data_IF_311191530003
#
_entry.id   IF_311191530003
#
_cell.length_a   1.000
_cell.length_b   1.000
_cell.length_c   1.000
_cell.angle_alpha   90.00
_cell.angle_beta   90.00
_cell.angle_gamma   90.00
#
_symmetry.space_group_name_H-M   'P 1'
#
loop_
_entity.id
_entity.type
_entity.pdbx_description
1 polymer ?
#
# COMPACT_ATOMS: atom_id res chain seq x y z
N UNK A 1 -15.08 -0.66 11.08
CA UNK A 1 -13.81 0.00 10.94
C UNK A 1 -14.26 0.53 9.90
N UNK A 2 -13.51 1.78 9.62
CA UNK A 2 -14.20 2.88 8.24
C UNK A 2 -12.98 2.19 7.61
N UNK A 3 -13.61 2.49 6.07
CA UNK A 3 -12.38 1.96 5.29
C UNK A 3 -11.28 3.37 5.47
N UNK A 4 -10.34 3.19 4.99
CA UNK A 4 -8.90 4.32 5.11
C UNK A 4 -9.05 4.76 3.06
N UNK A 5 -9.44 5.76 3.10
CA UNK A 5 -9.10 6.24 1.56
C UNK A 5 -7.76 6.65 1.02
N UNK A 6 -6.89 6.57 0.92
CA UNK A 6 -6.01 6.61 -0.45
C UNK A 6 -5.45 8.50 -0.69
N UNK A 7 -4.85 9.14 -0.91
CA UNK A 7 -4.82 10.44 -1.54
C UNK A 7 -5.13 10.04 -3.02
N UNK A 8 -4.68 9.18 -3.84
CA UNK A 8 -5.61 8.95 -5.17
C UNK A 8 -7.22 8.95 -4.89
N UNK A 9 -7.77 7.97 -3.95
CA UNK A 9 -8.98 7.78 -3.98
C UNK A 9 -9.74 9.29 -3.84
N UNK A 10 -8.84 9.93 -3.02
CA UNK A 10 -9.48 11.63 -2.53
C UNK A 10 -10.15 12.20 -3.86
N UNK A 11 -8.51 12.10 -4.26
CA UNK A 11 -8.19 13.29 -5.53
C UNK A 11 -9.11 12.80 -6.59
N UNK A 12 -9.20 11.39 -6.69
CA UNK A 12 -10.36 10.80 -8.12
C UNK A 12 -11.90 11.37 -8.05
N UNK A 13 -11.69 12.02 -6.26
CA UNK A 13 -13.35 12.16 -5.99
C UNK A 13 -13.88 13.29 -5.97
N UNK A 14 -12.65 14.76 -6.28
CA UNK A 14 -12.66 15.77 -6.33
C UNK A 14 -12.79 16.28 -4.58
N UNK A 15 -12.32 15.61 -3.67
CA UNK A 15 -12.14 15.82 -2.87
C UNK A 15 -10.93 17.36 -2.92
N UNK A 16 -11.06 18.50 -1.85
CA UNK A 16 -9.92 19.51 -1.66
C UNK A 16 -8.82 18.77 -0.77
N UNK A 17 -7.95 18.58 -1.69
CA UNK A 17 -6.47 17.57 -0.78
C UNK A 17 -5.23 19.00 -1.57
N UNK A 18 -5.77 19.33 -1.98
CA UNK A 18 -4.46 20.48 -2.95
C UNK A 18 -4.46 19.15 -3.45
N UNK A 19 -2.53 19.65 -4.24
CA UNK A 19 -1.90 19.13 -5.25
C UNK A 19 -1.11 17.64 -5.20
N UNK A 20 -0.79 17.84 -4.57
CA UNK A 20 -0.09 16.76 -3.20
C UNK A 20 -0.25 15.42 -2.72
N UNK A 21 0.08 14.58 -3.99
CA UNK A 21 -0.49 13.27 -3.71
C UNK A 21 0.54 12.16 -3.34
N UNK A 22 1.57 12.85 -2.79
CA UNK A 22 2.76 12.07 -2.18
C UNK A 22 2.33 11.10 -0.91
N UNK A 23 3.00 10.02 -0.51
CA UNK A 23 3.02 9.23 0.59
C UNK A 23 3.56 9.73 1.65
N UNK A 24 2.39 9.98 2.78
CA UNK A 24 2.95 10.99 4.45
C UNK A 24 3.44 9.42 4.65
N UNK A 25 2.88 8.52 4.56
CA UNK A 25 3.57 6.97 5.83
C UNK A 25 5.33 6.69 5.71
N UNK A 26 5.94 6.62 3.55
CA UNK A 26 7.30 6.95 3.83
C UNK A 26 7.92 8.15 3.79
N UNK A 27 6.88 9.48 3.04
CA UNK A 27 7.75 10.56 2.92
C UNK A 27 7.92 10.68 1.69
N UNK A 28 7.68 10.21 0.79
CA UNK A 28 8.82 9.54 -0.61
C UNK A 28 7.43 10.14 -1.75
N UNK A 29 7.99 11.03 -2.54
CA UNK A 29 6.86 11.69 -3.42
C UNK A 29 6.48 10.63 -4.86
N UNK A 30 6.21 9.88 -4.30
CA UNK A 30 5.10 8.77 -4.93
C UNK A 30 3.76 8.89 -4.78
N UNK A 31 2.71 8.67 -5.62
CA UNK A 31 1.22 8.79 -5.56
C UNK A 31 1.11 7.70 -4.44
N UNK A 32 0.51 7.95 -3.58
CA UNK A 32 -0.63 7.03 -2.51
C UNK A 32 -1.45 6.61 -3.04
N UNK A 33 -1.28 5.09 -3.75
CA UNK A 33 -2.02 4.34 -3.84
C UNK A 33 -2.54 2.94 -2.77
N UNK A 34 -3.70 2.14 -3.38
CA UNK A 34 -3.52 1.05 -2.13
C UNK A 34 -2.41 0.16 -2.37
N UNK A 35 -2.20 0.22 -3.74
CA UNK A 35 -0.82 -0.94 -4.04
C UNK A 35 0.27 -0.25 -3.22
N UNK A 36 0.95 0.92 -3.45
CA UNK A 36 1.90 2.06 -2.82
C UNK A 36 1.93 1.23 -1.24
N UNK A 37 0.51 2.39 -0.73
CA UNK A 37 0.64 1.79 0.47
C UNK A 37 0.37 0.51 1.43
N UNK A 38 0.14 -0.57 1.09
CA UNK A 38 0.39 -2.03 1.43
C UNK A 38 1.00 -2.53 0.96
N UNK A 39 2.08 -2.55 -0.18
CA UNK A 39 3.00 -3.59 -0.44
C UNK A 39 4.42 -2.52 -1.06
N UNK A 40 3.82 -1.78 -1.43
CA UNK A 40 5.18 -1.25 -1.95
C UNK A 40 6.31 0.12 -0.88
N UNK A 41 4.96 0.80 0.05
CA UNK A 41 5.34 1.55 0.96
C UNK A 41 6.76 1.20 2.02
N UNK A 42 8.08 1.73 1.88
CA UNK A 42 8.64 1.24 3.25
C UNK A 42 8.04 1.19 4.55
N UNK A 43 7.43 2.39 4.88
CA UNK A 43 7.02 2.09 6.11
C UNK A 43 5.94 1.00 6.41
N UNK A 44 4.86 0.66 5.39
CA UNK A 44 4.16 -0.69 5.82
C UNK A 44 5.28 -1.84 5.06
N UNK A 45 6.05 -1.76 4.42
CA UNK A 45 6.92 -3.34 4.09
C UNK A 45 7.74 -3.46 6.10
N UNK A 46 8.09 -2.35 6.56
CA UNK A 46 8.69 -2.33 8.00
C UNK A 46 7.36 -2.85 8.97
N UNK A 47 6.58 -2.79 8.88
CA UNK A 47 5.29 -2.91 9.54
C UNK A 47 5.56 -4.40 9.31
N UNK A 48 5.21 -5.07 7.86
CA UNK A 48 4.57 -6.77 7.64
C UNK A 48 6.00 -7.34 7.82
N UNK A 49 7.28 -6.82 8.00
CA UNK A 49 8.66 -7.35 8.29
C UNK A 49 8.40 -8.00 10.01
N UNK A 50 8.14 -6.93 10.69
CA UNK A 50 7.03 -7.60 12.30
C UNK A 50 6.54 -8.68 12.33
N UNK A 51 5.84 -8.99 11.41
CA UNK A 51 4.58 -10.38 11.23
C UNK A 51 5.63 -11.20 10.40
N UNK A 52 6.88 -10.76 9.84
CA UNK A 52 7.69 -12.35 9.23
C UNK A 52 7.04 -12.09 7.95
N UNK A 53 6.03 -11.28 7.22
CA UNK A 53 5.66 -11.55 6.18
C UNK A 53 6.55 -10.56 5.22
N UNK A 54 6.77 -10.82 3.75
CA UNK A 54 7.57 -10.33 2.67
C UNK A 54 6.33 -10.57 1.49
N UNK A 55 6.82 -9.65 0.89
CA UNK A 55 6.17 -9.66 -0.60
C UNK A 55 6.59 -9.40 -1.99
N UNK A 56 6.75 -9.89 -2.62
CA UNK A 56 7.34 -9.87 -3.76
C UNK A 56 7.37 -8.33 -4.69
N UNK A 57 8.69 -7.97 -5.13
CA UNK A 57 8.93 -6.83 -5.68
C UNK A 57 8.25 -6.38 -6.85
N UNK A 58 7.25 -7.55 -7.70
CA UNK A 58 6.43 -6.78 -8.43
C UNK A 58 5.38 -8.11 -8.49
N UNK A 59 4.86 -7.85 -9.17
CA UNK A 59 3.08 -8.53 -9.83
C UNK A 59 2.37 -7.48 -9.25
N UNK A 60 0.64 -7.53 -9.28
CA UNK A 60 -0.44 -7.07 -9.40
C UNK A 60 -0.67 -7.73 -7.77
N UNK A 61 -1.88 -6.58 -7.49
CA UNK A 61 -2.86 -6.76 -5.89
C UNK A 61 -3.28 -8.58 -6.17
N UNK A 62 -3.58 -9.02 -6.70
CA UNK A 62 -4.34 -10.43 -6.81
C UNK A 62 -2.99 -11.28 -6.92
N UNK A 63 -2.00 -11.00 -7.77
CA UNK A 63 -0.92 -11.86 -7.65
C UNK A 63 -0.20 -11.68 -6.14
N UNK A 64 0.08 -10.82 -5.57
CA UNK A 64 0.51 -10.69 -4.55
C UNK A 64 -0.49 -11.54 -3.18
N UNK A 65 -1.69 -11.53 -2.80
CA UNK A 65 -2.66 -11.86 -2.18
C UNK A 65 -2.49 -13.67 -2.45
N UNK A 66 -2.39 -14.10 -3.65
CA UNK A 66 -2.74 -15.63 -4.26
C UNK A 66 -1.39 -16.27 -2.97
N UNK A 67 0.05 -15.11 -3.01
CA UNK A 67 1.64 -15.84 -2.39
C UNK A 67 1.56 -16.10 -1.13
N UNK A 68 0.70 -14.82 -0.46
CA UNK A 68 0.48 -15.04 1.40
C UNK A 68 -0.19 -16.08 1.31
N UNK A 69 -1.66 -16.79 0.79
CA UNK A 69 -2.22 -17.87 1.01
C UNK A 69 -1.41 -18.70 0.60
N UNK A 70 -0.64 -19.06 -0.36
CA UNK A 70 0.29 -20.35 -0.32
C UNK A 70 1.22 -20.52 0.63
N UNK A 71 2.02 -19.46 0.80
CA UNK A 71 3.53 -19.32 2.06
C UNK A 71 2.46 -19.59 3.49
N UNK A 72 1.56 -19.40 3.70
CA UNK A 72 0.80 -19.48 5.03
C UNK A 72 0.46 -20.92 5.57
N UNK A 73 0.40 -21.70 4.08
CA UNK A 73 0.07 -23.31 4.41
C UNK A 73 0.56 -24.19 4.67
N UNK A 74 1.92 -24.05 5.51
CA UNK A 74 3.08 -24.86 5.67
C UNK A 74 2.95 -24.73 7.21
#
# INVERSE_FOLDING_TARGET
>A
VDRLNTRNMLSRRHYNIGTNLDCLLCGEHVEETLEHLFFRCTFSTRCWLKLNITWPATGDRLHLLKHLKTGNQR
#
